data_IF_205236278397
#
_entry.id   IF_205236278397
#
_cell.length_a   1.000
_cell.length_b   1.000
_cell.length_c   1.000
_cell.angle_alpha   90.00
_cell.angle_beta   90.00
_cell.angle_gamma   90.00
#
_symmetry.space_group_name_H-M   'P 1'
#
loop_
_entity.id
_entity.type
_entity.pdbx_description
1 polymer ?
#
# COMPACT_ATOMS: atom_id res chain seq x y z
N UNK A 1 26.87 15.79 -32.76
CA UNK A 1 26.53 14.91 -31.20
C UNK A 1 25.41 16.06 -30.39
N UNK A 2 25.11 17.30 -30.67
CA UNK A 2 24.01 18.20 -29.83
C UNK A 2 22.94 17.81 -30.08
N UNK A 3 22.40 17.50 -31.48
CA UNK A 3 20.92 17.11 -31.33
C UNK A 3 20.77 15.33 -30.56
N UNK A 4 22.17 15.03 -30.49
CA UNK A 4 21.31 13.78 -30.29
C UNK A 4 21.58 13.78 -28.46
N UNK A 5 22.06 14.49 -27.73
CA UNK A 5 22.28 15.24 -26.15
C UNK A 5 20.43 15.57 -26.01
N UNK A 6 20.40 16.57 -26.95
CA UNK A 6 19.05 17.54 -26.82
C UNK A 6 17.61 16.29 -26.92
N UNK A 7 18.00 15.19 -27.76
CA UNK A 7 16.73 14.03 -27.89
C UNK A 7 16.51 13.33 -26.69
N UNK A 8 17.96 12.88 -26.16
CA UNK A 8 18.19 12.11 -25.04
C UNK A 8 17.47 13.18 -23.52
N UNK A 9 17.71 14.38 -23.64
CA UNK A 9 16.83 15.13 -22.44
C UNK A 9 15.21 15.41 -22.28
N UNK A 10 15.27 15.19 -23.66
CA UNK A 10 13.49 15.14 -24.16
C UNK A 10 12.72 14.14 -23.70
N UNK A 11 13.73 12.83 -24.24
CA UNK A 11 13.29 11.32 -23.53
C UNK A 11 13.14 11.23 -22.14
N UNK A 12 14.28 11.50 -21.32
CA UNK A 12 14.18 11.53 -20.00
C UNK A 12 13.09 12.38 -19.27
N UNK A 13 12.68 13.56 -19.74
CA UNK A 13 11.65 14.68 -19.16
C UNK A 13 10.34 14.18 -19.22
N UNK A 14 10.09 13.69 -20.45
CA UNK A 14 8.99 12.34 -20.95
C UNK A 14 8.66 11.10 -19.94
N UNK A 15 9.67 10.37 -19.98
CA UNK A 15 9.38 9.30 -18.92
C UNK A 15 9.72 9.05 -17.39
N UNK A 16 10.62 10.23 -17.36
CA UNK A 16 10.35 10.30 -15.51
C UNK A 16 8.87 10.74 -14.87
N UNK A 17 8.38 12.08 -14.93
CA UNK A 17 7.31 11.81 -14.62
C UNK A 17 6.36 10.55 -15.14
N UNK A 18 5.87 10.44 -15.99
CA UNK A 18 5.39 9.03 -16.16
C UNK A 18 6.01 7.78 -15.35
N UNK A 19 6.82 7.52 -15.22
CA UNK A 19 7.40 6.36 -14.28
C UNK A 19 7.13 7.02 -12.53
N UNK A 20 7.06 8.26 -12.27
CA UNK A 20 6.79 8.80 -11.57
C UNK A 20 5.23 8.34 -10.72
N UNK A 21 4.05 8.52 -11.77
CA UNK A 21 2.78 8.24 -11.86
C UNK A 21 2.34 6.70 -11.41
N UNK A 22 3.47 5.50 -12.26
CA UNK A 22 3.09 4.65 -12.27
C UNK A 22 3.24 4.27 -10.84
N UNK A 23 4.39 4.37 -10.12
CA UNK A 23 4.84 4.17 -8.83
C UNK A 23 3.88 4.71 -7.80
N UNK A 24 3.39 5.71 -8.13
CA UNK A 24 2.43 5.69 -6.69
C UNK A 24 1.10 5.36 -7.29
N UNK A 25 0.71 4.78 -8.53
CA UNK A 25 -1.02 4.12 -8.81
C UNK A 25 0.18 2.47 -7.84
N UNK A 26 0.76 2.38 -8.08
CA UNK A 26 0.90 0.46 -7.33
C UNK A 26 1.18 0.94 -5.66
N UNK A 27 1.66 1.77 -5.42
CA UNK A 27 1.85 2.08 -3.96
C UNK A 27 0.33 2.33 -3.50
N UNK A 28 -0.29 3.40 -4.53
CA UNK A 28 -2.14 3.23 -3.92
C UNK A 28 -2.84 1.60 -3.76
N UNK A 29 -2.96 1.18 -5.10
CA UNK A 29 -3.24 -0.11 -5.16
C UNK A 29 -2.73 -1.66 -4.10
N UNK A 30 -1.42 -1.28 -3.55
CA UNK A 30 -1.20 -2.02 -2.67
C UNK A 30 -1.19 -1.96 -1.19
N UNK A 31 -1.48 -0.32 -0.79
CA UNK A 31 -2.05 -0.08 0.19
C UNK A 31 -3.85 -0.66 0.82
N UNK A 32 -4.08 -0.04 -0.66
CA UNK A 32 -5.72 -0.40 -0.65
C UNK A 32 -6.04 -2.45 -0.72
N UNK A 33 -5.24 -2.96 -0.84
CA UNK A 33 -5.08 -4.33 -0.62
C UNK A 33 -4.73 -4.95 0.32
N UNK A 34 -3.93 -4.32 1.16
CA UNK A 34 -3.31 -4.04 2.60
C UNK A 34 -4.62 -3.73 3.44
N UNK A 35 -5.25 -2.76 3.18
CA UNK A 35 -7.02 -2.51 3.99
C UNK A 35 -7.58 -3.87 4.05
N UNK A 36 -7.84 -4.73 2.48
CA UNK A 36 -8.89 -5.84 3.26
C UNK A 36 -8.51 -6.77 3.42
N UNK A 37 -7.28 -6.62 3.54
CA UNK A 37 -6.84 -8.34 4.51
C UNK A 37 -6.61 -7.92 5.90
N UNK A 38 -6.13 -6.97 6.30
CA UNK A 38 -6.80 -6.41 7.61
C UNK A 38 -8.22 -6.38 8.17
N UNK A 39 -9.55 -6.30 6.92
CA UNK A 39 -10.48 -6.57 7.21
C UNK A 39 -10.71 -7.61 7.35
N UNK A 40 -10.56 -8.63 6.74
CA UNK A 40 -10.60 -10.24 6.34
C UNK A 40 -10.43 -10.47 7.54
N UNK A 41 -9.21 -10.48 7.89
CA UNK A 41 -8.21 -10.82 9.28
C UNK A 41 -9.46 -10.36 10.52
N UNK A 42 -9.82 -8.98 10.56
CA UNK A 42 -10.90 -8.72 11.47
C UNK A 42 -12.38 -9.94 11.70
N UNK A 43 -12.58 -10.20 10.36
CA UNK A 43 -14.03 -11.17 9.59
C UNK A 43 -13.39 -12.25 10.26
N UNK A 44 -12.41 -13.14 9.77
CA UNK A 44 -12.13 -14.24 10.74
C UNK A 44 -11.81 -14.23 12.16
N UNK A 45 -11.07 -12.89 12.43
CA UNK A 45 -11.28 -13.41 14.18
C UNK A 45 -12.81 -13.30 14.42
N UNK A 46 -13.66 -12.43 14.37
CA UNK A 46 -15.15 -12.13 14.58
C UNK A 46 -15.68 -13.70 14.50
N UNK A 47 -15.33 -14.53 13.33
CA UNK A 47 -15.46 -15.55 13.19
C UNK A 47 -15.10 -16.69 14.00
N UNK A 48 -13.97 -16.91 14.46
CA UNK A 48 -13.43 -17.80 15.11
C UNK A 48 -14.14 -17.73 16.65
N UNK A 49 -13.75 -16.53 17.22
CA UNK A 49 -14.06 -16.06 18.51
C UNK A 49 -15.19 -15.56 19.32
N UNK A 50 -16.23 -15.26 18.07
CA UNK A 50 -17.17 -14.14 18.60
C UNK A 50 -17.37 -13.21 19.17
N UNK A 51 -16.35 -12.44 18.67
CA UNK A 51 -15.60 -11.09 19.14
C UNK A 51 -15.08 -10.50 17.93
N UNK A 52 -15.53 -9.33 18.08
CA UNK A 52 -15.16 -8.11 17.11
C UNK A 52 -13.44 -7.42 17.80
N UNK A 53 -12.29 -8.06 16.84
CA UNK A 53 -11.16 -7.39 17.52
C UNK A 53 -10.92 -6.44 17.68
N UNK A 54 -9.90 -5.72 18.52
CA UNK A 54 -9.00 -4.12 18.52
C UNK A 54 -7.88 -4.67 17.45
N UNK A 55 -7.42 -3.40 17.03
CA UNK A 55 -6.01 -3.84 16.12
C UNK A 55 -5.20 -4.03 16.87
N UNK A 56 -4.72 -4.06 18.07
CA UNK A 56 -4.01 -4.17 19.29
C UNK A 56 -4.00 -5.80 19.42
N UNK A 57 -5.23 -6.46 19.33
CA UNK A 57 -5.46 -7.86 19.34
C UNK A 57 -4.49 -8.67 18.22
N UNK A 58 -5.16 -8.12 16.96
CA UNK A 58 -4.84 -8.43 15.88
C UNK A 58 -3.29 -8.94 15.83
N UNK A 59 -2.69 -7.64 16.34
CA UNK A 59 -0.99 -7.42 16.35
C UNK A 59 -0.61 -8.63 17.52
N UNK A 60 -1.39 -8.61 18.40
CA UNK A 60 -0.85 -9.40 19.50
C UNK A 60 -0.94 -11.06 19.11
N UNK A 61 -2.15 -11.39 18.65
CA UNK A 61 -2.65 -12.15 18.11
C UNK A 61 -2.00 -13.16 16.82
N UNK A 62 -1.13 -12.40 16.22
CA UNK A 62 -0.52 -12.32 15.07
C UNK A 62 -0.95 -12.26 13.67
N UNK A 63 -2.24 -12.00 13.60
CA UNK A 63 -2.86 -11.94 12.96
C UNK A 63 -2.85 -10.95 11.60
N UNK A 64 -1.66 -9.92 11.98
CA UNK A 64 -1.19 -9.01 10.99
C UNK A 64 -0.58 -8.13 12.09
N UNK A 65 0.65 -7.81 10.94
CA UNK A 65 1.74 -7.75 11.13
C UNK A 65 1.61 -5.85 11.67
N UNK A 66 3.10 -5.11 12.32
CA UNK A 66 2.64 -3.94 12.62
C UNK A 66 3.27 -2.87 11.25
N UNK A 67 3.92 -3.53 10.44
CA UNK A 67 3.76 -2.66 9.14
C UNK A 67 2.30 -2.61 8.28
N UNK A 68 1.45 -3.85 8.33
CA UNK A 68 0.17 -3.57 8.13
C UNK A 68 -1.02 -2.63 8.74
N UNK A 69 -0.71 -3.13 9.97
CA UNK A 69 -1.55 -1.66 10.99
C UNK A 69 -1.23 -0.55 10.59
N UNK A 70 0.48 -0.29 10.87
CA UNK A 70 0.49 1.23 10.53
C UNK A 70 0.08 1.72 9.11
N UNK A 71 0.31 0.95 8.05
CA UNK A 71 -0.62 1.28 6.78
C UNK A 71 -1.89 1.60 7.00
N UNK A 72 -3.12 0.24 7.58
CA UNK A 72 -4.04 0.83 8.01
C UNK A 72 -4.57 2.13 8.39
N UNK A 73 -3.89 2.13 9.40
CA UNK A 73 -4.35 3.85 10.09
C UNK A 73 -3.78 4.82 9.02
N UNK A 74 -2.93 4.38 8.32
CA UNK A 74 -2.97 6.04 7.65
C UNK A 74 -3.34 6.08 6.53
N UNK A 75 -4.51 5.21 6.01
CA UNK A 75 -5.18 5.13 5.02
C UNK A 75 -6.74 5.32 5.65
N UNK A 76 -6.93 5.02 6.72
CA UNK A 76 -8.14 5.54 7.82
C UNK A 76 -8.06 6.70 8.23
N UNK A 77 -7.06 7.21 8.51
CA UNK A 77 -7.14 9.04 8.66
C UNK A 77 -7.96 9.64 7.24
#
# INVERSE_FOLDING_TARGET
>A
MLIVLLIISVLILLFVPNLAKHKETVDKKGNEAIVKIVESQIELYTLEKNKTPSLNELVNEGYITKEQLDKYTAEKQ
#
